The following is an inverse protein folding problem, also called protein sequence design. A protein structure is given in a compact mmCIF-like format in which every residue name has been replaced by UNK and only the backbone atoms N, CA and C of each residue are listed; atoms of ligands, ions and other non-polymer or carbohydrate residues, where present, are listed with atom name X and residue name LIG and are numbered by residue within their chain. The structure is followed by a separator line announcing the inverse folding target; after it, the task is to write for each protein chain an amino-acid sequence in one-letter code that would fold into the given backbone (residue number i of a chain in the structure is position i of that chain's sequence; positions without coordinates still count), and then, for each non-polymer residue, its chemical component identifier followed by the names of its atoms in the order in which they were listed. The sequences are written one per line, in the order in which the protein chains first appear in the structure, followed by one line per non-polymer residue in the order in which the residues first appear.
data_IF_396902630452
#
_entry.id   IF_396902630452
#
_cell.length_a   1.000
_cell.length_b   1.000
_cell.length_c   1.000
_cell.angle_alpha   90.00
_cell.angle_beta   90.00
_cell.angle_gamma   90.00
#
_symmetry.space_group_name_H-M   'P 1'
#
loop_
_entity.id
_entity.type
_entity.pdbx_description
1 polymer ?
#
# COMPACT_ATOMS: atom_id res chain seq x y z
N UNK A 1 26.43 -19.19 -15.02
CA UNK A 1 25.45 -18.50 -14.80
C UNK A 1 24.54 -18.70 -13.71
N UNK A 2 24.42 -18.09 -12.45
CA UNK A 2 23.62 -18.83 -11.36
C UNK A 2 22.46 -17.92 -11.78
N UNK A 3 21.77 -18.60 -11.74
CA UNK A 3 19.98 -18.04 -12.06
C UNK A 3 19.80 -17.62 -10.13
N UNK A 4 18.66 -16.84 -9.71
CA UNK A 4 18.05 -16.52 -8.80
C UNK A 4 18.71 -17.13 -7.07
N UNK A 5 19.07 -16.89 -6.51
CA UNK A 5 19.52 -17.49 -5.24
C UNK A 5 18.55 -17.91 -3.96
N UNK A 6 17.56 -18.80 -5.03
CA UNK A 6 16.46 -19.81 -4.18
C UNK A 6 17.48 -21.13 -3.72
N UNK A 7 17.36 -20.94 -2.47
CA UNK A 7 17.89 -22.57 -1.72
C UNK A 7 17.30 -23.61 -2.35
N UNK A 8 17.59 -24.59 -2.91
CA UNK A 8 17.28 -25.56 -3.12
C UNK A 8 16.63 -26.63 -2.41
N UNK A 9 15.88 -27.25 -2.37
CA UNK A 9 14.97 -28.05 -1.45
C UNK A 9 15.91 -29.54 -1.08
N UNK A 10 16.82 -30.00 -1.90
CA UNK A 10 17.44 -31.48 -1.84
C UNK A 10 18.70 -30.72 -0.57
N UNK A 11 19.39 -29.67 -0.92
CA UNK A 11 20.52 -29.56 -0.11
C UNK A 11 20.01 -29.17 1.84
N UNK A 12 18.76 -28.54 1.44
CA UNK A 12 18.21 -27.65 2.78
C UNK A 12 17.64 -29.64 3.46
N UNK A 13 16.92 -30.11 2.87
CA UNK A 13 16.63 -31.42 3.25
C UNK A 13 17.54 -32.06 4.14
N UNK A 14 19.16 -32.24 3.51
CA UNK A 14 20.39 -33.33 3.77
C UNK A 14 20.56 -32.24 5.32
N UNK A 15 20.59 -31.30 5.24
CA UNK A 15 20.85 -30.00 6.09
C UNK A 15 20.17 -30.36 8.01
N UNK A 16 18.95 -30.55 7.36
CA UNK A 16 17.74 -30.89 8.43
C UNK A 16 17.53 -32.30 8.76
N UNK A 17 18.14 -33.21 7.85
CA UNK A 17 18.46 -34.67 8.33
C UNK A 17 19.24 -34.83 9.36
N UNK A 18 20.66 -34.08 8.85
CA UNK A 18 21.92 -34.45 9.18
C UNK A 18 21.76 -33.83 10.81
N UNK A 19 21.39 -32.32 10.79
CA UNK A 19 21.69 -31.47 11.81
C UNK A 19 20.80 -30.82 12.99
N UNK A 20 19.62 -31.25 12.04
CA UNK A 20 18.29 -30.52 13.20
C UNK A 20 16.71 -31.57 13.02
N UNK A 21 17.52 -33.18 13.37
CA UNK A 21 16.55 -33.83 13.34
C UNK A 21 15.26 -33.94 14.43
N UNK A 22 15.18 -32.83 15.61
CA UNK A 22 14.16 -32.76 16.51
C UNK A 22 13.52 -31.67 15.73
N UNK A 23 13.65 -30.75 14.92
CA UNK A 23 13.31 -29.48 14.19
C UNK A 23 11.34 -29.97 14.35
N UNK A 24 10.82 -28.98 15.25
CA UNK A 24 8.93 -29.66 14.53
C UNK A 24 8.77 -28.64 13.89
N UNK A 25 8.97 -26.95 13.38
CA UNK A 25 8.72 -26.20 12.69
C UNK A 25 9.80 -25.70 11.76
N UNK A 26 8.99 -25.68 10.41
CA UNK A 26 10.04 -25.20 9.73
C UNK A 26 9.62 -23.80 8.93
N UNK A 27 10.03 -22.99 8.63
CA UNK A 27 9.40 -21.78 8.15
C UNK A 27 10.47 -21.28 7.41
N UNK A 28 10.29 -21.02 6.08
CA UNK A 28 10.95 -20.54 5.12
C UNK A 28 10.32 -19.22 4.38
N UNK A 29 10.96 -18.17 4.16
CA UNK A 29 9.94 -17.43 3.11
C UNK A 29 11.57 -16.46 2.34
N UNK A 30 11.51 -16.84 1.33
CA UNK A 30 12.56 -16.35 0.25
C UNK A 30 11.59 -14.97 -0.71
N UNK A 31 12.29 -14.11 -0.87
CA UNK A 31 11.79 -12.72 -1.98
C UNK A 31 12.53 -12.94 -2.91
N UNK A 32 12.70 -12.85 -3.94
CA UNK A 32 13.62 -12.46 -4.97
C UNK A 32 13.53 -11.37 -6.08
N UNK A 33 13.77 -9.79 -6.30
CA UNK A 33 13.02 -9.26 -6.94
C UNK A 33 13.73 -9.67 -8.74
N UNK A 34 13.11 -9.51 -9.90
CA UNK A 34 13.37 -9.72 -10.94
C UNK A 34 14.13 -8.28 -11.70
N UNK A 35 15.29 -8.00 -11.22
CA UNK A 35 16.20 -6.92 -11.58
C UNK A 35 16.88 -6.97 -13.15
N UNK A 36 16.59 -8.17 -13.53
CA UNK A 36 17.21 -8.14 -14.91
C UNK A 36 16.38 -9.43 -15.75
N UNK A 37 16.18 -10.88 -15.20
CA UNK A 37 15.61 -11.69 -15.95
C UNK A 37 14.38 -12.38 -15.36
N UNK A 38 12.98 -12.68 -15.35
CA UNK A 38 11.96 -13.28 -15.07
C UNK A 38 12.55 -15.04 -14.56
N UNK A 39 12.22 -15.77 -13.69
CA UNK A 39 12.17 -17.44 -13.67
C UNK A 39 11.29 -17.66 -14.72
N UNK A 40 11.69 -18.51 -15.04
CA UNK A 40 11.42 -19.11 -16.38
C UNK A 40 10.32 -20.63 -15.44
N UNK A 41 9.01 -21.24 -16.30
CA UNK A 41 8.56 -21.58 -15.08
C UNK A 41 8.94 -23.00 -15.14
N UNK A 42 9.66 -23.55 -16.17
CA UNK A 42 10.68 -24.85 -15.73
C UNK A 42 11.64 -24.50 -14.64
N UNK A 43 12.01 -23.51 -14.40
CA UNK A 43 13.24 -22.91 -13.14
C UNK A 43 12.54 -23.22 -11.81
N UNK A 44 10.54 -22.49 -11.68
CA UNK A 44 10.19 -22.74 -10.81
C UNK A 44 9.41 -24.11 -10.67
N UNK A 45 9.11 -25.08 -11.63
CA UNK A 45 8.65 -26.35 -11.47
C UNK A 45 10.23 -26.84 -10.59
N UNK A 46 11.31 -26.84 -11.26
CA UNK A 46 12.50 -27.54 -10.85
C UNK A 46 12.78 -27.00 -9.14
N UNK A 47 12.57 -25.96 -8.81
CA UNK A 47 12.34 -25.18 -7.35
C UNK A 47 11.44 -26.06 -6.43
N UNK A 48 10.21 -26.11 -7.02
CA UNK A 48 9.19 -26.81 -6.44
C UNK A 48 9.54 -28.58 -6.39
N UNK A 49 9.85 -29.12 -7.34
CA UNK A 49 10.16 -30.24 -7.55
C UNK A 49 10.79 -30.86 -6.08
N UNK A 50 12.18 -29.85 -5.97
CA UNK A 50 12.99 -30.13 -4.51
C UNK A 50 12.33 -29.80 -3.55
N UNK A 51 11.05 -29.29 -3.11
CA UNK A 51 10.13 -29.89 -1.98
C UNK A 51 9.33 -30.73 -1.88
N UNK A 52 9.14 -31.56 -2.82
CA UNK A 52 7.70 -32.28 -3.13
C UNK A 52 8.46 -33.63 -2.16
N UNK A 53 9.35 -33.96 -2.37
CA UNK A 53 10.15 -35.29 -1.72
C UNK A 53 8.70 -35.46 -0.34
N UNK A 54 9.21 -36.89 -0.73
CA UNK A 54 8.73 -37.73 1.26
C UNK A 54 8.59 -36.67 2.73
N UNK A 55 9.91 -36.32 2.50
CA UNK A 55 10.53 -35.15 3.48
C UNK A 55 9.96 -34.71 3.74
N UNK A 56 9.73 -33.22 3.06
CA UNK A 56 8.71 -32.37 3.20
C UNK A 56 7.12 -32.62 3.09
N UNK A 57 6.49 -33.45 2.90
CA UNK A 57 4.99 -34.06 2.68
C UNK A 57 4.61 -34.79 3.60
N UNK A 58 5.11 -35.87 3.58
CA UNK A 58 4.81 -36.91 4.39
C UNK A 58 5.03 -37.00 5.84
N UNK A 59 6.08 -36.90 5.60
CA UNK A 59 7.42 -37.17 7.03
C UNK A 59 6.93 -35.94 8.13
N UNK A 60 6.87 -34.34 6.96
CA UNK A 60 6.80 -33.44 8.29
C UNK A 60 5.76 -32.40 7.73
N UNK A 61 4.91 -32.64 7.03
CA UNK A 61 3.76 -31.98 6.74
C UNK A 61 4.42 -30.52 6.26
N UNK A 62 5.51 -30.18 5.78
CA UNK A 62 5.92 -28.81 5.80
C UNK A 62 5.45 -28.54 4.19
N UNK A 63 4.47 -27.87 3.97
CA UNK A 63 4.41 -27.37 2.86
C UNK A 63 4.37 -26.03 1.97
N UNK A 64 5.16 -25.61 0.59
CA UNK A 64 6.12 -24.51 0.19
C UNK A 64 4.48 -24.34 -0.68
N UNK A 65 4.60 -22.75 -1.31
CA UNK A 65 3.99 -22.03 -2.08
C UNK A 65 4.82 -21.39 -2.81
N UNK A 66 5.09 -21.21 -4.54
CA UNK A 66 5.73 -20.36 -4.97
C UNK A 66 4.33 -19.60 -6.02
N UNK A 67 4.70 -18.17 -5.71
CA UNK A 67 3.69 -17.31 -6.33
C UNK A 67 5.09 -16.05 -7.32
N UNK A 68 4.48 -16.04 -8.25
CA UNK A 68 5.37 -15.09 -9.36
C UNK A 68 4.36 -14.13 -9.88
N UNK A 69 5.04 -13.01 -10.00
CA UNK A 69 4.35 -11.86 -11.07
C UNK A 69 5.69 -11.52 -11.46
N UNK A 70 5.04 -10.77 -12.52
CA UNK A 70 6.34 -9.41 -13.49
C UNK A 70 7.62 -8.66 -12.58
N UNK A 71 7.90 -8.96 -11.45
CA UNK A 71 8.67 -8.14 -10.78
C UNK A 71 9.24 -8.96 -9.56
N UNK A 72 8.26 -9.72 -9.00
CA UNK A 72 8.79 -10.77 -7.98
C UNK A 72 8.55 -12.34 -7.99
N UNK A 73 9.35 -13.02 -7.01
CA UNK A 73 9.02 -14.30 -6.84
C UNK A 73 8.97 -14.35 -5.54
N UNK A 74 7.81 -15.08 -4.96
CA UNK A 74 7.89 -15.29 -3.76
C UNK A 74 7.77 -16.79 -3.25
N UNK A 75 8.72 -17.48 -2.74
CA UNK A 75 8.70 -18.66 -2.39
C UNK A 75 9.19 -18.91 -0.75
N UNK A 76 7.50 -19.66 -0.36
CA UNK A 76 7.59 -19.65 1.10
C UNK A 76 6.71 -20.98 1.76
N UNK A 77 7.30 -21.62 3.11
CA UNK A 77 6.16 -21.99 3.66
C UNK A 77 4.61 -22.04 3.99
N UNK A 78 3.38 -23.02 3.19
CA UNK A 78 1.87 -22.72 3.75
C UNK A 78 2.02 -22.88 5.25
N UNK A 79 1.13 -21.83 5.75
CA UNK A 79 0.75 -21.83 6.64
C UNK A 79 -0.47 -21.40 6.91
N UNK A 80 -1.88 -21.60 7.25
CA UNK A 80 -3.28 -21.20 7.74
C UNK A 80 -3.05 -19.97 8.74
N UNK A 81 -2.50 -19.49 8.98
CA UNK A 81 -2.44 -17.98 9.30
C UNK A 81 -2.31 -16.87 8.77
N UNK A 82 -2.15 -17.08 7.34
CA UNK A 82 -1.24 -16.04 6.23
C UNK A 82 -2.49 -15.18 5.62
N UNK A 83 -2.73 -13.78 6.30
CA UNK A 83 -3.09 -13.11 5.64
C UNK A 83 -2.65 -12.06 4.49
N UNK A 84 -3.08 -11.90 3.32
CA UNK A 84 -2.19 -11.22 2.29
C UNK A 84 -3.07 -9.91 2.74
N UNK A 85 -2.26 -9.35 3.19
CA UNK A 85 -2.61 -7.86 3.12
C UNK A 85 -2.19 -7.15 2.38
N UNK A 86 -1.32 -7.33 1.37
CA UNK A 86 -1.25 -6.64 -0.20
C UNK A 86 -0.50 -7.63 -1.36
N UNK A 87 -1.11 -8.09 -2.39
CA UNK A 87 -0.59 -8.60 -3.05
C UNK A 87 -1.05 -8.09 -4.72
N UNK A 88 -0.13 -8.09 -5.63
CA UNK A 88 -0.86 -8.44 -7.08
C UNK A 88 -1.45 -9.57 -7.58
N UNK A 89 -1.57 -9.74 -8.00
CA UNK A 89 -2.18 -11.27 -8.52
C UNK A 89 -1.03 -12.02 -9.14
N UNK A 90 -0.14 -13.16 -9.17
CA UNK A 90 0.05 -14.09 -9.35
C UNK A 90 0.09 -14.50 -10.83
N UNK A 91 0.58 -14.36 -12.21
CA UNK A 91 1.11 -15.00 -13.00
C UNK A 91 1.40 -16.60 -12.94
N UNK A 92 2.36 -16.73 -12.03
CA UNK A 92 2.05 -18.20 -11.54
C UNK A 92 1.69 -18.39 -10.03
N UNK A 93 1.65 -19.56 -10.01
CA UNK A 93 0.87 -20.13 -8.83
C UNK A 93 1.23 -21.37 -8.67
N UNK A 94 2.15 -21.77 -7.85
CA UNK A 94 2.44 -22.99 -7.32
C UNK A 94 2.39 -23.92 -6.16
N UNK A 95 2.20 -24.90 -5.34
CA UNK A 95 1.66 -24.97 -4.23
C UNK A 95 2.10 -26.71 -4.20
N UNK A 96 2.73 -27.11 -3.24
CA UNK A 96 2.78 -28.67 -2.56
C UNK A 96 1.62 -28.98 -1.68
N UNK A 97 1.29 -28.21 -1.42
CA UNK A 97 0.11 -28.51 -0.70
C UNK A 97 -1.24 -28.92 -1.81
N UNK A 98 -2.09 -30.15 -1.61
CA UNK A 98 -3.07 -30.05 -2.55
C UNK A 98 -4.43 -29.31 -2.29
N UNK A 99 -4.69 -28.99 -0.96
CA UNK A 99 -5.62 -27.72 -0.45
C UNK A 99 -5.06 -26.28 -0.89
N UNK A 100 -3.74 -25.93 -1.14
CA UNK A 100 -3.51 -24.84 -1.71
C UNK A 100 -3.37 -24.27 -2.99
N UNK A 101 -4.75 -24.36 -3.64
CA UNK A 101 -4.66 -23.38 -5.26
C UNK A 101 -4.98 -22.17 -5.39
N UNK A 102 -4.77 -21.59 -6.41
CA UNK A 102 -5.30 -20.51 -6.72
C UNK A 102 -6.32 -19.91 -6.47
N UNK A 103 -7.44 -20.65 -6.33
CA UNK A 103 -8.93 -20.78 -6.34
C UNK A 103 -8.67 -20.03 -4.83
N UNK A 104 -8.81 -20.76 -3.86
CA UNK A 104 -8.28 -20.44 -2.01
C UNK A 104 -7.78 -19.42 -2.33
N UNK A 105 -6.74 -18.95 -2.77
CA UNK A 105 -6.08 -17.52 -2.45
C UNK A 105 -6.87 -16.87 -3.06
N UNK A 106 -7.53 -16.52 -3.95
CA UNK A 106 -8.55 -15.77 -4.37
C UNK A 106 -10.04 -15.58 -3.11
N UNK A 107 -10.36 -16.57 -2.79
CA UNK A 107 -11.39 -16.88 -1.90
C UNK A 107 -10.75 -16.22 -0.72
N UNK A 108 -9.84 -16.27 -0.34
CA UNK A 108 -9.08 -15.61 1.04
C UNK A 108 -8.02 -14.19 0.82
N UNK A 109 -7.86 -13.81 -0.31
CA UNK A 109 -7.61 -12.44 -0.20
C UNK A 109 -8.91 -11.34 0.12
N UNK A 110 -7.45 -10.65 0.86
CA UNK A 110 -8.93 -9.06 1.32
C UNK A 110 -8.18 -8.08 0.86
N UNK A 111 -7.17 -7.85 0.29
CA UNK A 111 -6.61 -6.55 -0.48
C UNK A 111 -5.77 -7.38 -1.76
N UNK A 112 -6.26 -6.34 -3.24
CA UNK A 112 -6.03 -6.31 -4.04
C UNK A 112 -4.64 -5.12 -4.01
N UNK A 113 -3.73 -5.24 -4.73
CA UNK A 113 -2.91 -4.32 -5.07
C UNK A 113 -2.26 -4.42 -6.45
N UNK A 114 -3.06 -4.21 -7.54
CA UNK A 114 -2.88 -4.64 -8.83
C UNK A 114 -2.73 -3.48 -10.04
N UNK A 115 -1.85 -3.03 -10.42
CA UNK A 115 -1.89 -1.93 -11.17
C UNK A 115 -1.86 -2.50 -12.69
N UNK A 116 -1.62 -3.95 -12.68
CA UNK A 116 -1.75 -4.69 -14.20
C UNK A 116 -2.61 -5.84 -14.13
N UNK A 117 -3.50 -5.55 -13.06
CA UNK A 117 -4.84 -6.44 -13.36
C UNK A 117 -5.56 -6.69 -14.51
N UNK A 118 -5.44 -5.67 -15.60
CA UNK A 118 -6.05 -5.51 -16.63
C UNK A 118 -5.37 -5.71 -17.79
N UNK A 119 -3.96 -6.27 -17.42
CA UNK A 119 -2.92 -6.85 -18.59
C UNK A 119 -2.62 -7.95 -19.04
N UNK A 120 -3.71 -8.93 -17.76
CA UNK A 120 -3.75 -10.35 -18.04
C UNK A 120 -4.62 -10.71 -18.96
N UNK A 121 -5.05 -11.11 -19.84
CA UNK A 121 -6.04 -12.48 -20.44
C UNK A 121 -6.89 -12.31 -19.82
N UNK A 122 -8.07 -11.92 -19.70
CA UNK A 122 -9.43 -12.11 -19.51
C UNK A 122 -9.69 -13.05 -18.63
N UNK A 123 -9.94 -13.06 -17.13
CA UNK A 123 -9.94 -14.14 -15.96
C UNK A 123 -11.19 -13.41 -15.92
N UNK A 124 -12.62 -14.50 -17.05
CA UNK A 124 -13.61 -13.92 -16.63
C UNK A 124 -14.50 -14.40 -15.50
N UNK A 125 -13.83 -15.29 -14.72
CA UNK A 125 -14.71 -15.48 -12.94
C UNK A 125 -13.78 -15.69 -12.33
N UNK A 126 -12.73 -14.77 -12.21
CA UNK A 126 -12.35 -14.57 -10.44
C UNK A 126 -12.96 -13.85 -9.54
N UNK A 127 -13.44 -14.59 -8.35
CA UNK A 127 -14.60 -13.92 -7.60
C UNK A 127 -13.45 -13.80 -5.97
N UNK A 128 -13.52 -12.29 -5.69
CA UNK A 128 -12.58 -12.48 -4.47
C UNK A 128 -14.22 -11.98 -3.08
N UNK A 129 -14.80 -12.94 -2.52
CA UNK A 129 -15.78 -12.76 -1.73
C UNK A 129 -15.41 -11.79 -0.16
N UNK A 130 -13.93 -11.65 -0.01
CA UNK A 130 -13.52 -10.98 0.98
C UNK A 130 -12.81 -9.67 1.03
N UNK A 131 -13.01 -8.84 -0.39
CA UNK A 131 -12.04 -7.86 -0.32
C UNK A 131 -12.80 -6.82 -0.16
N UNK A 132 -11.89 -6.20 0.82
CA UNK A 132 -12.03 -5.20 1.58
C UNK A 132 -10.97 -4.08 1.38
N UNK A 133 -10.00 -4.15 0.75
CA UNK A 133 -9.06 -3.45 0.29
C UNK A 133 -8.88 -3.57 -1.06
N UNK A 134 -9.26 -2.31 -2.16
CA UNK A 134 -8.65 -2.64 -3.64
C UNK A 134 -7.78 -0.93 -3.80
N UNK A 135 -6.51 -1.30 -4.78
CA UNK A 135 -5.92 -0.39 -5.37
C UNK A 135 -5.87 -0.89 -7.01
N UNK A 136 -5.77 0.79 -7.65
CA UNK A 136 -6.11 0.39 -8.76
C UNK A 136 -5.70 1.51 -9.63
N UNK A 137 -4.85 1.22 -11.04
CA UNK A 137 -4.40 2.30 -11.60
C UNK A 137 -5.50 3.04 -12.32
N UNK A 138 -5.85 4.36 -12.73
CA UNK A 138 -6.55 4.74 -13.53
C UNK A 138 -5.85 5.23 -14.93
N UNK A 139 -6.73 5.26 -16.09
CA UNK A 139 -8.23 4.96 -16.03
C UNK A 139 -8.52 3.72 -15.89
N UNK A 140 -9.75 3.41 -15.36
CA UNK A 140 -10.31 2.12 -15.33
C UNK A 140 -10.87 1.89 -16.52
N UNK A 141 -10.57 0.38 -17.44
CA UNK A 141 -11.68 -0.13 -17.83
C UNK A 141 -12.77 -0.73 -18.14
N UNK A 142 -13.77 -0.73 -18.57
CA UNK A 142 -15.39 -1.34 -18.29
C UNK A 142 -14.77 -2.48 -18.31
N UNK A 143 -14.17 -3.26 -18.51
CA UNK A 143 -13.66 -4.66 -18.37
C UNK A 143 -13.16 -5.34 -16.92
N UNK A 144 -13.00 -4.06 -16.36
CA UNK A 144 -12.30 -4.60 -14.72
C UNK A 144 -13.95 -4.25 -14.19
N UNK A 145 -14.46 -4.04 -14.15
CA UNK A 145 -15.99 -3.57 -13.56
C UNK A 145 -17.02 -5.16 -13.69
N UNK A 146 -16.65 -5.69 -14.88
CA UNK A 146 -17.08 -7.13 -14.58
C UNK A 146 -16.48 -8.38 -14.06
N UNK A 147 -15.10 -7.96 -13.67
CA UNK A 147 -14.06 -8.85 -13.06
C UNK A 147 -14.25 -8.89 -11.71
N UNK A 148 -14.52 -7.06 -10.81
CA UNK A 148 -14.97 -7.47 -9.81
C UNK A 148 -16.22 -7.15 -8.76
N UNK A 149 -17.16 -8.21 -8.64
CA UNK A 149 -18.48 -7.92 -8.66
C UNK A 149 -18.48 -7.74 -7.12
N UNK A 150 -18.04 -7.81 -6.02
CA UNK A 150 -18.17 -7.46 -5.37
C UNK A 150 -17.59 -6.43 -4.44
N UNK A 151 -17.44 -5.29 -5.30
CA UNK A 151 -16.76 -4.20 -4.34
C UNK A 151 -17.87 -3.34 -3.24
N UNK A 152 -19.04 -4.01 -3.28
CA UNK A 152 -19.64 -3.15 -2.35
C UNK A 152 -19.76 -3.34 -0.96
N UNK A 153 -18.40 -4.24 -0.62
CA UNK A 153 -17.89 -4.57 0.52
C UNK A 153 -16.33 -4.12 1.08
N UNK A 154 -15.99 -3.41 -0.12
CA UNK A 154 -14.80 -2.37 -0.03
C UNK A 154 -14.70 -1.39 0.70
N UNK A 155 -13.88 -1.28 1.66
CA UNK A 155 -13.73 -0.62 2.80
C UNK A 155 -12.62 0.83 2.42
N UNK A 156 -11.67 0.22 1.85
CA UNK A 156 -10.95 1.06 1.58
C UNK A 156 -10.17 0.96 -0.43
N UNK A 157 -9.85 2.14 -0.72
CA UNK A 157 -9.37 2.14 -2.03
C UNK A 157 -8.15 2.87 -2.39
N UNK A 158 -7.39 2.47 -2.95
CA UNK A 158 -6.47 3.07 -3.27
C UNK A 158 -6.22 3.74 -5.16
N UNK A 159 -6.19 4.58 -5.44
CA UNK A 159 -6.01 4.87 -6.88
C UNK A 159 -4.89 5.88 -7.01
N UNK A 160 -4.23 5.05 -8.12
CA UNK A 160 -3.03 5.79 -8.76
C UNK A 160 -3.69 6.35 -10.29
N UNK A 161 -3.20 7.62 -9.99
CA UNK A 161 -3.52 8.32 -11.26
C UNK A 161 -2.12 8.40 -12.07
N UNK A 162 -2.44 7.85 -13.49
CA UNK A 162 -1.22 7.54 -14.03
C UNK A 162 -0.87 8.69 -15.43
N UNK A 163 -2.31 9.11 -15.63
CA UNK A 163 -3.23 9.92 -16.89
C UNK A 163 -3.87 10.66 -16.34
N UNK A 164 -4.83 11.86 -17.51
CA UNK A 164 -6.07 12.37 -16.37
C UNK A 164 -6.95 11.47 -16.24
N UNK A 165 -7.10 11.75 -15.10
CA UNK A 165 -8.84 11.01 -14.70
C UNK A 165 -9.59 12.39 -13.97
N UNK A 166 -10.66 11.66 -15.04
CA UNK A 166 -12.03 12.85 -14.99
C UNK A 166 -12.73 12.24 -13.27
N UNK A 167 -13.66 13.41 -13.16
CA UNK A 167 -14.76 13.17 -11.58
C UNK A 167 -15.27 12.43 -12.02
N UNK A 168 -16.12 12.13 -13.03
CA UNK A 168 -17.37 10.85 -14.01
C UNK A 168 -16.75 10.03 -13.32
N UNK A 169 -15.52 9.57 -13.34
CA UNK A 169 -14.83 8.16 -13.33
C UNK A 169 -15.13 7.60 -12.25
N UNK A 170 -14.19 8.92 -11.09
CA UNK A 170 -13.96 8.49 -9.30
C UNK A 170 -15.53 8.63 -8.76
N UNK A 171 -16.38 9.49 -9.19
CA UNK A 171 -17.68 9.49 -9.15
C UNK A 171 -18.62 8.07 -9.19
N UNK A 172 -18.29 7.22 -10.12
CA UNK A 172 -18.94 6.27 -11.09
C UNK A 172 -18.64 4.58 -10.06
N UNK A 173 -16.85 5.04 -9.88
CA UNK A 173 -16.39 4.00 -8.59
C UNK A 173 -16.83 4.13 -7.22
N UNK A 174 -17.37 5.52 -7.01
CA UNK A 174 -17.58 6.05 -5.55
C UNK A 174 -18.94 5.60 -5.29
N UNK A 175 -19.83 5.33 -6.36
CA UNK A 175 -21.10 4.27 -6.08
C UNK A 175 -21.33 3.20 -6.28
N UNK A 176 -19.88 2.50 -6.44
CA UNK A 176 -20.24 0.98 -6.35
C UNK A 176 -19.34 0.48 -5.15
N UNK A 177 -19.02 1.29 -4.20
CA UNK A 177 -18.41 1.20 -3.11
C UNK A 177 -19.29 1.94 -2.12
N UNK A 178 -20.07 1.79 -1.43
CA UNK A 178 -21.07 2.82 -0.60
C UNK A 178 -20.68 1.99 1.11
N UNK A 179 -19.91 1.84 1.01
CA UNK A 179 -18.74 1.40 2.38
C UNK A 179 -17.99 1.63 2.34
N UNK A 180 -17.23 2.48 1.85
CA UNK A 180 -15.83 2.65 1.16
C UNK A 180 -15.47 4.24 2.93
N UNK A 181 -14.81 3.97 3.04
CA UNK A 181 -14.15 4.40 4.66
C UNK A 181 -12.97 5.27 4.46
N UNK A 182 -11.78 4.65 4.04
CA UNK A 182 -10.77 4.89 3.63
C UNK A 182 -10.62 5.15 1.46
N UNK A 183 -9.98 6.58 1.67
CA UNK A 183 -9.55 6.91 0.24
C UNK A 183 -8.20 7.24 0.10
N UNK A 184 -7.27 6.59 -0.96
CA UNK A 184 -5.73 6.92 -0.91
C UNK A 184 -6.42 7.13 -2.40
N UNK A 185 -5.01 8.61 -2.61
CA UNK A 185 -5.00 9.12 -4.17
C UNK A 185 -3.22 8.56 -3.94
N UNK A 186 -2.99 8.50 -5.40
CA UNK A 186 -1.11 8.60 -5.85
C UNK A 186 -1.93 9.19 -7.05
N UNK A 187 -0.67 9.78 -7.17
CA UNK A 187 -0.13 10.63 -8.33
C UNK A 187 1.15 11.02 -8.92
N UNK A 188 1.20 10.50 -9.74
CA UNK A 188 2.65 10.19 -10.38
C UNK A 188 3.15 11.79 -10.58
N UNK A 189 4.47 12.40 -10.41
CA UNK A 189 4.74 13.57 -10.50
C UNK A 189 4.51 14.99 -11.63
N UNK A 190 4.22 13.80 -12.74
CA UNK A 190 4.48 14.68 -14.10
C UNK A 190 3.10 15.61 -14.24
N UNK A 191 2.26 15.58 -13.79
CA UNK A 191 0.36 15.96 -13.97
C UNK A 191 0.07 16.89 -13.17
N UNK A 192 -0.52 17.95 -13.37
CA UNK A 192 -1.98 18.57 -12.39
C UNK A 192 -2.40 18.14 -11.75
N UNK A 193 -2.51 18.39 -9.70
CA UNK A 193 -3.76 17.66 -9.60
C UNK A 193 -5.12 17.96 -10.11
N UNK A 194 -6.15 17.01 -10.34
CA UNK A 194 -7.60 17.01 -10.51
C UNK A 194 -8.10 17.59 -9.19
N UNK A 195 -8.51 18.94 -8.93
CA UNK A 195 -9.13 19.20 -7.88
C UNK A 195 -10.74 19.65 -8.33
N UNK A 196 -10.92 19.22 -9.46
CA UNK A 196 -12.39 18.91 -10.02
C UNK A 196 -12.70 17.57 -9.30
N UNK A 197 -12.18 16.71 -8.58
CA UNK A 197 -12.52 15.26 -7.75
C UNK A 197 -13.06 15.80 -6.57
N UNK A 198 -12.83 16.93 -5.86
CA UNK A 198 -13.32 17.12 -4.43
C UNK A 198 -15.09 17.62 -4.93
N UNK A 199 -15.47 17.51 -6.02
CA UNK A 199 -16.96 17.64 -6.44
C UNK A 199 -17.81 16.44 -6.30
N UNK A 200 -16.99 15.64 -6.31
CA UNK A 200 -17.33 14.55 -6.39
C UNK A 200 -18.22 13.94 -4.94
N UNK A 201 -19.64 13.34 -5.10
CA UNK A 201 -20.89 13.72 -4.05
C UNK A 201 -20.82 12.30 -3.55
N UNK A 202 -19.62 11.92 -2.27
CA UNK A 202 -19.47 10.71 -1.24
C UNK A 202 -19.31 11.11 0.01
N UNK A 203 -19.96 10.97 1.01
CA UNK A 203 -19.86 11.65 2.11
C UNK A 203 -19.00 10.50 3.35
N UNK A 204 -19.13 8.99 3.23
CA UNK A 204 -18.71 8.16 3.71
C UNK A 204 -17.01 8.34 3.85
N UNK A 205 -16.94 9.10 3.81
CA UNK A 205 -14.87 9.07 3.87
C UNK A 205 -14.67 9.52 5.20
N UNK A 206 -14.05 8.24 5.90
CA UNK A 206 -13.64 9.14 7.18
C UNK A 206 -11.83 9.15 7.49
N UNK A 207 -10.99 8.71 6.26
CA UNK A 207 -9.75 8.43 6.41
C UNK A 207 -9.07 8.99 4.81
N UNK A 208 -8.75 10.03 4.93
CA UNK A 208 -8.13 10.48 3.41
C UNK A 208 -6.99 10.83 3.16
N UNK A 209 -6.34 9.92 2.74
CA UNK A 209 -4.81 9.90 2.53
C UNK A 209 -4.08 10.58 1.26
N UNK A 210 -3.96 11.55 0.58
CA UNK A 210 -3.46 13.17 -0.41
C UNK A 210 -1.91 12.99 -0.50
N UNK A 211 -1.54 12.47 1.01
CA UNK A 211 0.26 12.92 1.22
C UNK A 211 1.14 12.05 0.18
N UNK A 212 0.55 11.46 -1.21
CA UNK A 212 0.92 10.57 -1.92
C UNK A 212 0.13 11.43 -3.45
N UNK A 213 0.15 12.39 -3.47
CA UNK A 213 0.09 13.06 -4.44
C UNK A 213 1.02 13.95 -4.66
N UNK A 214 1.39 14.15 -5.98
CA UNK A 214 2.81 15.07 -5.81
C UNK A 214 2.15 17.14 -6.07
N UNK A 215 1.27 17.51 -5.13
CA UNK A 215 0.31 18.40 -5.16
C UNK A 215 0.06 18.94 -3.74
N UNK A 216 1.30 19.87 -3.39
CA UNK A 216 1.41 21.14 -2.36
C UNK A 216 0.53 21.92 -2.47
N UNK A 217 -0.67 21.39 -1.05
CA UNK A 217 -1.91 22.27 -1.29
C UNK A 217 -1.96 23.40 -0.45
N UNK A 218 -2.35 24.68 -1.48
CA UNK A 218 -2.47 26.11 -1.09
C UNK A 218 -3.91 26.38 -0.25
N UNK A 219 -3.74 27.48 -0.05
CA UNK A 219 -4.78 27.83 0.98
C UNK A 219 -6.29 27.93 0.21
N UNK A 220 -6.10 28.11 -1.06
CA UNK A 220 -7.39 27.89 -2.07
C UNK A 220 -8.13 26.69 -2.39
N UNK A 221 -7.21 26.05 -2.48
CA UNK A 221 -7.11 24.18 -2.49
C UNK A 221 -7.29 23.71 -1.28
N UNK A 222 -6.92 24.41 -0.40
CA UNK A 222 -7.64 24.00 1.09
C UNK A 222 -9.83 24.34 1.21
N UNK A 223 -9.52 25.30 0.76
CA UNK A 223 -10.43 26.05 0.82
C UNK A 223 -11.91 25.02 0.01
N UNK A 224 -11.36 24.42 -1.50
CA UNK A 224 -12.16 23.76 -1.96
C UNK A 224 -12.26 22.10 -0.96
N UNK A 225 -11.03 21.95 -0.84
CA UNK A 225 -11.16 20.44 0.37
C UNK A 225 -12.35 20.74 1.31
N UNK A 226 -12.22 21.67 2.17
CA UNK A 226 -12.70 21.97 3.60
C UNK A 226 -14.33 22.17 2.87
N UNK A 227 -14.71 22.65 1.92
CA UNK A 227 -15.68 22.51 1.53
C UNK A 227 -16.71 21.27 0.77
N UNK A 228 -16.14 20.48 0.15
CA UNK A 228 -15.94 18.73 -0.53
C UNK A 228 -16.97 18.17 0.41
N UNK A 229 -18.30 17.67 0.03
CA UNK A 229 -18.86 16.48 0.24
C UNK A 229 -17.94 15.52 0.54
N UNK A 230 -17.16 15.15 -0.11
CA UNK A 230 -16.24 14.00 0.21
C UNK A 230 -15.43 13.78 1.40
N UNK A 231 -15.21 15.32 1.84
CA UNK A 231 -14.25 15.23 2.98
C UNK A 231 -14.98 15.52 4.48
N UNK A 232 -16.69 16.27 4.01
CA UNK A 232 -17.55 16.07 5.49
C UNK A 232 -17.23 15.10 6.68
N UNK A 233 -17.21 14.17 6.34
CA UNK A 233 -17.16 13.01 7.42
C UNK A 233 -15.47 12.74 7.53
N UNK A 234 -14.58 13.21 7.16
CA UNK A 234 -13.01 12.44 6.86
C UNK A 234 -12.67 12.74 8.55
N UNK A 235 -12.20 12.30 9.07
CA UNK A 235 -11.63 12.09 10.27
C UNK A 235 -10.45 11.80 10.63
N UNK A 236 -9.63 11.66 9.40
CA UNK A 236 -8.09 11.77 9.21
C UNK A 236 -8.08 12.07 7.87
N UNK A 237 -7.30 13.36 8.02
CA UNK A 237 -6.50 13.60 6.36
C UNK A 237 -4.89 13.15 6.93
N UNK A 238 -4.73 12.82 5.60
CA UNK A 238 -2.73 12.88 5.42
C UNK A 238 -2.70 13.81 4.25
N UNK A 239 -1.92 15.19 4.13
CA UNK A 239 -1.81 15.46 2.74
C UNK A 239 -0.63 16.51 2.96
N UNK A 240 -0.15 16.90 1.69
CA UNK A 240 0.78 17.84 1.66
C UNK A 240 0.29 19.03 1.54
N UNK A 241 1.40 20.04 2.16
CA UNK A 241 0.37 21.31 2.08
C UNK A 241 2.10 22.42 2.31
N UNK A 242 1.64 23.36 0.91
CA UNK A 242 2.64 24.94 1.06
C UNK A 242 2.73 25.21 2.52
N UNK A 243 2.17 25.23 3.21
CA UNK A 243 2.54 26.61 3.96
C UNK A 243 1.42 26.33 5.28
N UNK A 244 1.97 26.67 6.67
CA UNK A 244 1.14 26.85 7.72
C UNK A 244 -0.06 27.43 7.51
N UNK A 245 -0.49 28.00 6.92
CA UNK A 245 -2.11 29.11 6.75
C UNK A 245 -2.76 28.07 6.16
N UNK A 246 -2.15 26.77 4.96
CA UNK A 246 -2.90 26.10 4.99
C UNK A 246 -3.45 24.97 6.14
N UNK A 247 -2.41 24.46 6.77
CA UNK A 247 -3.15 23.58 8.10
C UNK A 247 -4.46 24.48 8.67
N UNK A 248 -4.45 25.84 8.84
CA UNK A 248 -5.02 26.64 9.87
C UNK A 248 -6.41 26.53 9.52
N UNK A 249 -6.56 26.37 7.76
CA UNK A 249 -7.91 26.41 7.30
C UNK A 249 -8.66 25.13 7.20
N UNK A 250 -8.14 24.22 7.12
CA UNK A 250 -8.25 22.74 7.08
C UNK A 250 -8.64 22.50 8.82
N UNK A 251 -7.82 22.89 9.70
CA UNK A 251 -8.27 22.58 11.02
C UNK A 251 -9.52 22.95 11.34
N UNK A 252 -9.39 24.41 11.56
CA UNK A 252 -10.59 25.40 11.62
C UNK A 252 -12.21 25.23 10.43
N UNK A 253 -11.82 24.24 9.62
CA UNK A 253 -13.12 24.31 8.70
C UNK A 253 -13.67 23.04 8.37
N UNK A 254 -13.22 21.95 9.07
CA UNK A 254 -13.08 20.37 8.97
C UNK A 254 -13.92 19.82 9.74
N UNK A 255 -15.06 20.13 10.59
CA UNK A 255 -15.78 19.78 11.55
C UNK A 255 -15.19 18.51 12.21
N UNK A 256 -15.50 17.35 11.43
CA UNK A 256 -15.07 16.13 11.22
C UNK A 256 -14.07 15.41 11.60
N UNK A 257 -12.77 16.42 11.59
CA UNK A 257 -11.32 16.29 12.00
C UNK A 257 -11.16 16.26 13.09
N UNK A 258 -10.22 14.75 13.36
CA UNK A 258 -10.10 14.33 14.72
C UNK A 258 -8.37 14.18 14.84
N UNK A 259 -7.97 13.65 13.14
CA UNK A 259 -6.15 13.96 13.42
C UNK A 259 -5.90 14.45 11.47
N UNK A 260 -4.81 15.06 11.62
CA UNK A 260 -4.08 15.72 10.76
C UNK A 260 -2.43 15.34 10.45
N UNK A 261 -2.24 14.62 9.64
CA UNK A 261 -0.75 14.67 9.09
C UNK A 261 -0.57 15.45 7.90
N UNK A 262 0.61 16.81 8.54
CA UNK A 262 0.82 17.60 6.95
C UNK A 262 2.16 17.68 6.85
N UNK A 263 2.63 17.67 5.69
CA UNK A 263 3.67 17.46 4.87
C UNK A 263 4.01 18.68 4.55
N UNK A 264 5.03 19.59 4.99
CA UNK A 264 5.73 21.11 4.02
C UNK A 264 6.33 20.60 2.77
N UNK A 265 6.47 21.34 1.76
CA UNK A 265 7.89 20.86 0.74
C UNK A 265 8.84 20.47 1.47
N UNK A 266 9.56 19.66 1.04
CA UNK A 266 11.20 19.50 0.95
C UNK A 266 12.08 20.54 0.89
N UNK A 267 12.18 22.14 1.29
CA UNK A 267 13.03 22.77 0.32
C UNK A 267 14.34 22.47 0.77
N UNK A 268 14.62 21.35 2.00
CA UNK A 268 16.09 21.08 2.11
C UNK A 268 16.51 19.74 1.62
N UNK A 269 15.65 19.00 0.71
CA UNK A 269 16.23 17.76 0.28
C UNK A 269 18.19 17.66 0.15
N UNK A 270 18.64 18.86 -0.62
CA UNK A 270 19.66 19.20 -0.94
C UNK A 270 20.98 19.53 0.18
N UNK A 271 20.16 20.75 0.99
CA UNK A 271 21.14 20.30 2.07
C UNK A 271 20.95 19.69 3.35
N UNK A 272 20.12 18.49 3.69
CA UNK A 272 19.46 17.71 4.25
C UNK A 272 20.78 16.27 3.32
N UNK A 273 20.72 16.18 2.02
CA UNK A 273 21.54 15.24 1.54
C UNK A 273 23.05 15.51 1.80
N UNK A 274 23.21 16.93 1.75
CA UNK A 274 24.63 17.27 2.12
C UNK A 274 25.35 17.36 3.02
N UNK A 275 24.15 17.52 4.59
CA UNK A 275 24.54 17.09 6.30
C UNK A 275 24.70 16.06 6.29
N UNK A 276 23.70 14.90 5.33
CA UNK A 276 24.02 13.37 5.08
C UNK A 276 25.86 13.27 5.09
N UNK A 277 25.74 13.25 3.58
CA UNK A 277 27.08 13.36 3.30
C UNK A 277 28.16 13.62 3.87
N UNK A 278 28.05 14.75 4.27
CA UNK A 278 29.22 15.53 4.69
C UNK A 278 29.42 14.52 6.64
N UNK A 279 28.50 14.24 7.13
CA UNK A 279 28.12 13.37 8.46
C UNK A 279 28.23 12.47 8.41
N UNK A 280 29.26 11.75 8.60
CA UNK A 280 29.34 10.19 9.51
C UNK A 280 29.66 10.36 10.77
N UNK A 281 28.30 10.49 11.22
CA UNK A 281 28.20 10.37 12.63
C UNK A 281 26.56 9.95 13.17
N UNK A 282 26.39 9.63 13.79
CA UNK A 282 25.16 8.88 14.58
C UNK A 282 24.19 10.18 15.05
N UNK A 283 22.77 10.02 14.11
CA UNK A 283 21.84 11.26 14.52
C UNK A 283 21.50 11.34 15.84
N UNK A 284 22.16 12.93 15.79
CA UNK A 284 21.34 13.75 16.25
C UNK A 284 19.91 13.65 16.48
N UNK A 285 18.65 13.11 17.31
CA UNK A 285 17.60 13.64 17.15
C UNK A 285 17.52 15.41 17.51
N UNK A 286 16.99 15.36 16.34
CA UNK A 286 16.74 16.97 16.51
C UNK A 286 15.36 17.25 17.54
N UNK A 287 16.16 17.46 18.74
CA UNK A 287 15.21 18.09 19.98
C UNK A 287 15.77 19.83 19.97
N UNK A 288 14.92 20.62 18.53
CA UNK A 288 15.28 21.54 18.25
C UNK A 288 13.68 21.97 19.03
N UNK A 289 14.44 23.04 20.28
CA UNK A 289 13.72 23.38 20.88
C UNK A 289 12.97 25.00 20.60
N UNK A 290 13.25 25.06 19.14
CA UNK A 290 12.81 25.79 18.38
C UNK A 290 11.94 25.66 16.47
N UNK A 291 11.48 24.89 16.87
CA UNK A 291 10.29 24.61 15.38
C UNK A 291 9.56 26.04 15.51
N UNK A 292 9.91 26.53 14.82
CA UNK A 292 9.28 27.46 14.84
C UNK A 292 7.81 27.80 13.92
N UNK A 293 7.86 26.18 13.37
CA UNK A 293 6.42 25.90 12.51
C UNK A 293 5.30 25.10 13.65
N UNK A 294 5.86 24.65 14.86
CA UNK A 294 5.01 23.86 15.62
C UNK A 294 5.00 25.32 16.60
N UNK A 295 5.60 26.09 16.76
CA UNK A 295 5.44 27.60 17.76
C UNK A 295 4.53 27.84 17.23
N UNK A 296 4.43 28.60 15.75
CA UNK A 296 3.03 29.13 14.57
C UNK A 296 1.42 28.23 15.04
N UNK A 297 1.63 27.35 14.91
CA UNK A 297 0.91 26.37 14.74
C UNK A 297 -0.07 26.33 16.16
N UNK A 298 0.40 26.27 17.29
CA UNK A 298 0.59 26.18 18.91
C UNK A 298 -0.25 27.58 18.70
N UNK A 299 0.44 28.62 18.58
CA UNK A 299 0.05 30.32 19.17
C UNK A 299 -1.14 30.42 17.69
N UNK A 300 -1.95 29.63 16.74
CA UNK A 300 -2.86 30.07 16.11
C UNK A 300 -3.94 29.06 16.30
N UNK A 301 -3.26 27.70 16.12
CA UNK A 301 -5.00 26.55 16.29
C UNK A 301 -5.77 26.69 17.51
N UNK A 302 -6.47 25.69 17.74
CA UNK A 302 -7.64 25.60 19.02
C UNK A 302 -6.96 24.90 19.97
N UNK A 303 -6.97 25.39 21.23
CA UNK A 303 -6.20 24.64 22.64
C UNK A 303 -6.68 23.30 22.45
N UNK A 304 -7.21 22.54 21.66
CA UNK A 304 -7.81 21.26 21.79
C UNK A 304 -7.11 20.80 20.77
N UNK A 305 -6.18 21.33 20.10
CA UNK A 305 -5.37 20.62 19.43
C UNK A 305 -3.93 20.56 19.77
N UNK A 306 -3.19 18.75 19.65
CA UNK A 306 -1.91 18.40 20.36
C UNK A 306 -1.34 18.27 19.08
N UNK A 307 -0.21 19.43 19.02
CA UNK A 307 1.05 19.09 17.46
C UNK A 307 2.47 18.58 18.06
N UNK A 308 2.49 17.99 17.26
CA UNK A 308 3.90 17.30 16.92
C UNK A 308 4.35 17.00 15.71
N UNK A 309 5.75 16.74 15.60
CA UNK A 309 6.65 15.87 14.28
C UNK A 309 6.44 14.89 14.44
N UNK A 310 6.52 14.01 13.61
CA UNK A 310 6.75 12.62 13.09
C UNK A 310 7.86 12.27 13.27
N UNK A 311 8.32 11.54 14.32
CA UNK A 311 9.75 10.94 14.44
C UNK A 311 10.51 10.27 13.46
N UNK A 312 9.50 9.98 12.74
CA UNK A 312 10.30 9.09 11.70
C UNK A 312 10.32 10.12 10.11
N UNK A 313 10.13 11.40 10.25
CA UNK A 313 10.16 12.41 9.25
C UNK A 313 9.99 13.68 9.50
N UNK A 314 10.76 14.24 9.33
CA UNK A 314 11.04 15.77 10.54
C UNK A 314 10.41 16.74 9.64
N UNK A 315 9.54 16.71 8.62
CA UNK A 315 8.84 17.16 7.36
C UNK A 315 7.14 17.19 7.79
N UNK A 316 7.15 16.07 8.68
CA UNK A 316 5.72 15.50 8.70
C UNK A 316 5.53 16.30 10.27
N UNK A 317 4.22 17.29 9.90
CA UNK A 317 3.52 17.55 11.74
C UNK A 317 2.47 16.62 11.80
N UNK A 318 2.48 16.29 13.00
CA UNK A 318 0.66 15.48 13.06
C UNK A 318 0.12 16.71 14.20
N UNK A 319 -1.23 16.46 14.00
CA UNK A 319 -1.95 17.41 14.72
C UNK A 319 -3.08 16.52 15.32
N UNK A 320 -3.62 16.17 16.15
CA UNK A 320 -4.39 15.81 16.94
C UNK A 320 -5.50 16.59 17.55
N UNK A 321 -6.82 16.52 16.98
CA UNK A 321 -8.17 17.20 17.64
C UNK A 321 -9.15 16.89 18.63
N UNK A 322 -9.30 17.25 19.66
CA UNK A 322 -9.94 16.54 20.74
C UNK A 322 -11.40 16.71 20.22
#
# INVERSE_FOLDING_TARGET
MKYCNFIDGYPLEDLIRNYLPKLRTFRLSMTNLFLMRPMTEEQIDALMNSFRSSFWIDENRWFFRCMADEHFIRFRTVSNAFRYRRMRLPRVFKSTDPQDNIERLYTTMNSISDETLLDQPILSKIFFPKLYSLSVKCPINDQYWSMISNLHQASSLSLNFSTGFSQSELQTFLNRVPHLRTLTIYQNASLPFPMSLFNCTFPSIHYLYLQYCNHYFNEEDCIVLTQSSLTSQCKQLEILVKNRQSIKILVNNMISLCSLGARFPDENINEIINEIINEIRPSRMCNNVDDEDIQWLVNHLPSTCTISRDPSCINDIQIWIK
#
